data_IF_011622335232
#
_entry.id   IF_011622335232
#
_cell.length_a   1.000
_cell.length_b   1.000
_cell.length_c   1.000
_cell.angle_alpha   90.00
_cell.angle_beta   90.00
_cell.angle_gamma   90.00
#
_symmetry.space_group_name_H-M   'P 1'
#
loop_
_entity.id
_entity.type
_entity.pdbx_description
1 polymer ?
#
# COMPACT_ATOMS: atom_id res chain seq x y z
N UNK A 1 -18.23 -44.09 -10.64
CA UNK A 1 -18.80 -43.04 -10.88
C UNK A 1 -17.41 -41.86 -10.42
N UNK A 2 -15.97 -41.80 -11.09
CA UNK A 2 -15.26 -41.43 -10.32
C UNK A 2 -15.16 -39.94 -10.97
N UNK A 3 -15.01 -38.81 -9.76
CA UNK A 3 -14.87 -37.33 -9.99
C UNK A 3 -13.25 -37.12 -10.29
N UNK A 4 -13.06 -37.09 -11.46
CA UNK A 4 -11.55 -36.60 -11.89
C UNK A 4 -11.88 -35.02 -11.76
N UNK A 5 -11.05 -34.60 -10.56
CA UNK A 5 -10.63 -33.27 -10.52
C UNK A 5 -9.87 -32.73 -11.57
N UNK A 6 -10.53 -31.85 -12.34
CA UNK A 6 -9.14 -31.41 -13.58
C UNK A 6 -7.64 -30.45 -12.94
N UNK A 7 -6.92 -31.08 -13.23
CA UNK A 7 -5.53 -31.35 -12.51
C UNK A 7 -5.41 -29.95 -13.60
N UNK A 8 -5.07 -28.41 -12.46
CA UNK A 8 -4.71 -27.27 -12.97
C UNK A 8 -3.51 -26.78 -12.37
N UNK A 9 -2.25 -27.12 -13.46
CA UNK A 9 -0.92 -27.12 -12.72
C UNK A 9 -0.49 -25.38 -12.61
N UNK A 10 -1.35 -24.78 -12.70
CA UNK A 10 -1.25 -23.47 -12.52
C UNK A 10 -2.32 -22.29 -11.77
N UNK A 11 -2.87 -22.55 -10.64
CA UNK A 11 -3.96 -22.28 -9.86
C UNK A 11 -3.84 -20.62 -9.38
N UNK A 12 -2.69 -19.75 -9.64
CA UNK A 12 -1.59 -18.79 -9.35
C UNK A 12 -2.81 -17.83 -10.89
N UNK A 13 -2.96 -18.96 -12.22
CA UNK A 13 -2.93 -17.69 -13.29
C UNK A 13 -4.44 -16.92 -12.99
N UNK A 14 -5.12 -17.94 -12.80
CA UNK A 14 -6.81 -17.89 -12.17
C UNK A 14 -7.03 -16.75 -11.55
N UNK A 15 -5.97 -16.68 -10.70
CA UNK A 15 -5.86 -15.75 -9.37
C UNK A 15 -5.71 -13.95 -10.07
N UNK A 16 -4.98 -14.07 -11.20
CA UNK A 16 -4.30 -13.32 -11.98
C UNK A 16 -5.71 -12.65 -12.78
N UNK A 17 -6.79 -13.39 -13.20
CA UNK A 17 -7.31 -12.79 -14.04
C UNK A 17 -8.55 -12.04 -13.27
N UNK A 18 -8.33 -12.20 -12.10
CA UNK A 18 -9.25 -11.63 -11.37
C UNK A 18 -8.55 -10.01 -10.62
N UNK A 19 -7.23 -9.34 -11.29
CA UNK A 19 -6.30 -8.67 -10.65
C UNK A 19 -6.79 -7.45 -11.79
N UNK A 20 -7.54 -6.74 -11.28
CA UNK A 20 -7.64 -4.86 -11.67
C UNK A 20 -6.65 -3.93 -11.60
N UNK A 21 -6.12 -3.19 -12.44
CA UNK A 21 -5.44 -2.19 -11.91
C UNK A 21 -5.24 -0.83 -13.12
N UNK A 22 -6.28 -0.32 -12.62
CA UNK A 22 -6.63 1.28 -12.83
C UNK A 22 -5.80 2.40 -12.39
N UNK A 23 -5.30 3.07 -13.69
CA UNK A 23 -4.75 4.29 -13.19
C UNK A 23 -5.69 5.64 -12.83
N UNK A 24 -6.17 6.16 -11.59
CA UNK A 24 -6.75 7.03 -11.44
C UNK A 24 -5.94 8.30 -10.50
N UNK A 25 -6.59 9.72 -11.50
CA UNK A 25 -5.72 10.86 -11.08
C UNK A 25 -6.12 11.03 -9.58
N UNK A 26 -7.30 10.86 -9.31
CA UNK A 26 -7.91 10.86 -7.82
C UNK A 26 -8.36 10.01 -6.67
N UNK A 27 -8.29 10.13 -5.97
CA UNK A 27 -8.94 8.71 -5.59
C UNK A 27 -10.18 8.28 -5.89
N UNK A 28 -10.64 6.96 -5.90
CA UNK A 28 -12.26 7.11 -6.06
C UNK A 28 -13.02 7.34 -4.94
N UNK A 29 -14.30 7.50 -5.76
CA UNK A 29 -15.77 7.27 -4.44
C UNK A 29 -15.83 5.83 -4.18
N UNK A 30 -15.98 5.70 -3.05
CA UNK A 30 -15.84 4.18 -1.85
C UNK A 30 -14.70 3.86 -1.97
N UNK A 31 -13.74 3.96 -2.22
CA UNK A 31 -12.51 3.55 -1.99
C UNK A 31 -12.26 3.74 -0.57
N UNK A 32 -11.76 2.08 0.37
CA UNK A 32 -12.09 1.80 1.69
C UNK A 32 -10.51 1.97 2.35
N UNK A 33 -9.66 2.14 1.72
CA UNK A 33 -7.98 2.46 2.36
C UNK A 33 -7.64 2.99 0.86
N UNK A 34 -6.47 3.76 1.33
CA UNK A 34 -5.48 4.37 0.63
C UNK A 34 -3.43 4.64 1.17
N UNK A 35 -2.97 3.49 0.68
CA UNK A 35 -1.53 3.66 0.81
C UNK A 35 -0.67 5.01 0.38
N UNK A 36 -0.28 5.71 1.42
CA UNK A 36 0.87 6.46 0.92
C UNK A 36 2.24 6.45 1.41
N UNK A 37 2.91 6.55 0.68
CA UNK A 37 4.27 6.36 0.89
C UNK A 37 4.97 7.71 1.59
N UNK A 38 6.11 6.88 2.64
CA UNK A 38 6.59 7.79 3.01
C UNK A 38 8.13 7.52 3.58
N UNK A 39 8.99 8.53 2.91
CA UNK A 39 10.51 8.17 2.74
C UNK A 39 10.62 8.52 4.49
N UNK A 40 12.11 8.09 5.00
CA UNK A 40 13.00 8.26 6.11
C UNK A 40 13.14 9.59 5.91
N UNK A 41 13.25 10.27 4.97
CA UNK A 41 13.31 11.98 4.93
C UNK A 41 12.33 12.27 3.74
N UNK A 42 12.21 13.92 3.95
CA UNK A 42 11.57 14.71 3.15
C UNK A 42 10.39 14.49 3.21
N UNK A 43 9.21 15.46 2.71
CA UNK A 43 8.00 16.25 3.21
C UNK A 43 6.92 14.92 3.18
N UNK A 44 6.28 14.83 5.02
CA UNK A 44 5.15 14.25 4.88
C UNK A 44 4.19 14.45 4.12
N UNK A 45 3.46 13.32 2.81
CA UNK A 45 2.16 13.89 2.08
C UNK A 45 0.93 14.54 3.25
N UNK A 46 0.64 15.54 2.64
CA UNK A 46 -0.59 16.81 3.38
C UNK A 46 -2.02 15.61 3.54
N UNK A 47 -2.16 14.72 2.44
CA UNK A 47 -2.83 13.64 2.75
C UNK A 47 -3.21 13.05 3.64
N UNK A 48 -2.27 12.82 5.05
CA UNK A 48 -2.18 11.86 5.64
C UNK A 48 -2.15 12.55 7.16
N UNK A 49 -2.74 14.32 6.78
CA UNK A 49 -3.47 14.65 7.93
C UNK A 49 -2.30 15.34 9.14
N UNK A 50 -1.03 14.56 9.42
CA UNK A 50 -0.43 14.02 10.08
C UNK A 50 1.03 15.05 9.52
N UNK A 51 2.02 15.61 10.69
CA UNK A 51 3.58 15.88 10.01
C UNK A 51 4.34 14.50 10.96
N UNK A 52 5.77 15.31 10.35
CA UNK A 52 6.97 14.40 10.86
C UNK A 52 6.95 13.95 12.56
N UNK A 53 6.75 14.71 12.89
CA UNK A 53 6.92 14.53 14.76
C UNK A 53 5.71 14.01 14.85
N UNK A 54 4.80 13.66 14.61
CA UNK A 54 3.39 13.29 15.01
C UNK A 54 3.59 11.53 14.55
N UNK A 55 4.28 11.53 13.47
CA UNK A 55 4.51 9.85 13.19
C UNK A 55 6.10 9.26 14.02
N UNK A 56 6.46 9.98 13.97
CA UNK A 56 7.53 9.85 14.93
C UNK A 56 7.55 9.76 16.44
N UNK A 57 6.51 10.27 16.83
CA UNK A 57 5.78 9.95 18.34
C UNK A 57 5.21 8.46 18.22
N UNK A 58 4.78 8.01 17.26
CA UNK A 58 3.83 6.89 17.22
C UNK A 58 5.19 5.82 17.10
N UNK A 59 6.27 5.72 16.53
CA UNK A 59 7.13 4.86 16.56
C UNK A 59 7.35 4.41 14.58
N UNK A 60 6.65 5.47 14.25
CA UNK A 60 6.88 5.31 12.63
C UNK A 60 7.75 6.50 11.91
N UNK A 61 8.63 5.81 11.32
CA UNK A 61 9.72 6.86 11.08
C UNK A 61 10.01 6.40 9.47
N UNK A 62 9.06 5.67 8.71
CA UNK A 62 8.96 5.72 7.20
C UNK A 62 10.34 4.53 6.35
N UNK A 63 10.46 3.76 7.83
CA UNK A 63 11.29 2.42 7.32
C UNK A 63 10.75 1.46 6.42
N UNK A 64 11.65 0.72 4.99
CA UNK A 64 10.93 0.12 4.45
C UNK A 64 10.34 -0.96 5.39
N UNK A 65 8.96 -1.06 4.79
CA UNK A 65 8.28 -2.39 5.24
C UNK A 65 6.95 -1.94 6.56
N UNK A 66 7.26 -0.33 7.16
CA UNK A 66 6.60 0.04 8.48
C UNK A 66 5.34 0.26 7.93
N UNK A 67 4.17 -0.24 8.63
CA UNK A 67 3.03 0.40 8.09
C UNK A 67 1.97 1.59 9.34
N UNK A 68 1.33 2.40 9.28
CA UNK A 68 0.63 2.97 10.31
C UNK A 68 -0.90 3.34 9.67
N UNK A 69 -1.79 2.57 10.40
CA UNK A 69 -3.20 2.92 10.06
C UNK A 69 -3.81 4.14 10.71
N UNK A 70 -3.71 5.46 9.55
CA UNK A 70 -4.15 6.46 10.34
C UNK A 70 -6.23 6.51 10.20
N UNK A 71 -6.66 6.56 11.14
CA UNK A 71 -8.05 6.45 11.05
C UNK A 71 -8.67 7.88 10.64
N UNK A 72 -9.21 8.05 9.70
CA UNK A 72 -10.24 8.96 9.47
C UNK A 72 -11.74 8.66 9.44
N UNK A 73 -12.42 10.42 9.66
CA UNK A 73 -14.21 10.39 9.66
C UNK A 73 -14.03 10.35 8.42
N UNK A 74 -14.96 9.83 8.13
CA UNK A 74 -15.44 9.70 6.12
C UNK A 74 -15.61 8.21 5.38
N UNK A 75 -15.04 7.30 6.35
CA UNK A 75 -14.96 6.12 6.01
C UNK A 75 -13.58 5.43 5.15
N UNK A 76 -12.90 6.48 4.45
CA UNK A 76 -11.82 5.86 3.33
C UNK A 76 -10.56 5.72 5.07
N UNK A 77 -9.99 4.86 4.72
CA UNK A 77 -8.79 4.58 5.91
C UNK A 77 -7.59 5.35 5.23
N UNK A 78 -6.84 6.00 5.53
CA UNK A 78 -5.63 6.06 5.37
C UNK A 78 -4.13 5.35 5.70
N UNK A 79 -3.19 4.88 5.05
CA UNK A 79 -2.02 3.98 5.74
C UNK A 79 -1.24 4.84 4.70
N UNK A 80 -0.03 5.20 6.08
CA UNK A 80 1.33 5.49 5.66
C UNK A 80 2.07 4.19 5.71
N UNK A 81 2.85 4.22 4.45
CA UNK A 81 3.80 2.94 4.08
C UNK A 81 5.13 3.26 3.57
N UNK A 82 6.09 3.08 4.79
CA UNK A 82 7.24 3.44 4.79
C UNK A 82 8.23 2.62 3.56
N UNK A 83 8.61 3.34 3.12
CA UNK A 83 10.05 3.40 1.78
C UNK A 83 10.69 3.65 1.37
N UNK A 84 11.39 4.01 3.33
CA UNK A 84 12.50 3.66 2.95
C UNK A 84 13.51 5.49 2.72
N UNK A 85 15.34 5.31 2.33
CA UNK A 85 15.25 6.03 1.77
C UNK A 85 15.06 6.25 0.23
N UNK A 86 14.78 7.52 -0.05
CA UNK A 86 14.51 7.59 -1.38
C UNK A 86 15.72 7.44 -2.25
N UNK A 87 16.77 7.88 -1.71
CA UNK A 87 18.02 7.46 -2.77
C UNK A 87 18.72 5.87 -2.81
N UNK A 88 18.04 5.62 -2.55
CA UNK A 88 17.67 3.69 -2.52
C UNK A 88 16.69 3.10 -2.89
N UNK A 89 15.48 4.12 -3.73
CA UNK A 89 14.87 3.21 -4.27
C UNK A 89 14.95 3.11 -5.50
N UNK A 90 14.18 1.46 -5.63
CA UNK A 90 14.24 0.68 -6.60
C UNK A 90 12.52 0.33 -7.19
N UNK A 91 12.48 0.12 -8.37
CA UNK A 91 10.86 -0.59 -9.22
C UNK A 91 10.94 -1.63 -8.14
N UNK A 92 11.11 -2.48 -7.34
CA UNK A 92 10.95 -3.70 -7.09
C UNK A 92 10.83 -3.29 -5.94
N UNK A 93 11.23 -2.25 -5.15
CA UNK A 93 10.87 -1.81 -3.34
C UNK A 93 9.55 -1.30 -3.55
N UNK A 94 9.72 -0.09 -4.83
CA UNK A 94 8.55 0.07 -4.62
C UNK A 94 6.76 -0.62 -5.15
N UNK A 95 7.26 -1.89 -5.55
CA UNK A 95 6.60 -3.12 -5.95
C UNK A 95 5.98 -3.31 -4.46
N UNK A 96 7.19 -3.90 -3.99
CA UNK A 96 6.75 -4.28 -2.92
C UNK A 96 5.85 -3.53 -1.36
N UNK A 97 6.47 -2.30 -1.68
CA UNK A 97 5.77 -1.21 -0.74
C UNK A 97 3.92 -1.34 -1.51
N UNK A 98 3.95 -1.80 -2.50
CA UNK A 98 2.39 -1.93 -2.76
C UNK A 98 1.76 -2.62 -2.94
N UNK A 99 2.34 -4.27 -2.33
CA UNK A 99 2.16 -5.58 -2.37
C UNK A 99 1.21 -5.93 -1.07
#
# INVERSE_FOLDING_TARGET
MSLSATFNPAPSLDRLADVDVTVSRTVPPGTGAVGVPVGTKGTVPRSLGLDRATLAAVGFEGQLGQTLVVPRTGGTVMVAVGVGDAGQLTTALLRDAAA
#
